data_IF_764414344051
#
_entry.id   IF_764414344051
#
_cell.length_a   1.000
_cell.length_b   1.000
_cell.length_c   1.000
_cell.angle_alpha   90.00
_cell.angle_beta   90.00
_cell.angle_gamma   90.00
#
_symmetry.space_group_name_H-M   'P 1'
#
loop_
_entity.id
_entity.type
_entity.pdbx_description
1 polymer ?
#
# COMPACT_ATOMS: atom_id res chain seq x y z
N UNK A 1 6.12 19.87 -14.79
CA UNK A 1 4.74 19.29 -15.24
C UNK A 1 4.11 18.06 -14.67
N UNK A 2 3.38 17.93 -13.42
CA UNK A 2 3.11 16.66 -13.22
C UNK A 2 2.05 16.16 -14.41
N UNK A 3 2.17 15.02 -14.88
CA UNK A 3 1.71 14.54 -16.19
C UNK A 3 0.39 13.73 -15.80
N UNK A 4 -0.43 13.72 -14.13
CA UNK A 4 -0.94 13.31 -13.72
C UNK A 4 -1.66 13.71 -12.41
N UNK A 5 -2.45 14.12 -12.37
CA UNK A 5 -3.81 14.76 -11.23
C UNK A 5 -3.24 13.98 -9.89
N UNK A 6 -3.49 14.31 -8.63
CA UNK A 6 -2.34 13.82 -7.05
C UNK A 6 -3.59 12.94 -6.92
N UNK A 7 -5.05 12.90 -6.96
CA UNK A 7 -5.96 12.48 -7.17
C UNK A 7 -5.97 10.73 -7.31
N UNK A 8 -5.20 10.94 -8.27
CA UNK A 8 -4.98 9.35 -9.17
C UNK A 8 -4.03 8.35 -7.79
N UNK A 9 -3.40 8.90 -7.03
CA UNK A 9 -3.05 8.42 -6.07
C UNK A 9 -3.83 7.81 -4.68
N UNK A 10 -5.00 7.75 -5.18
CA UNK A 10 -6.74 7.50 -4.49
C UNK A 10 -6.45 5.97 -5.18
N UNK A 11 -6.11 5.77 -5.99
CA UNK A 11 -6.30 4.61 -6.64
C UNK A 11 -5.55 3.11 -5.62
N UNK A 12 -4.76 3.85 -5.32
CA UNK A 12 -3.74 2.57 -4.26
C UNK A 12 -4.21 2.38 -3.30
N UNK A 13 -5.48 3.12 -2.78
CA UNK A 13 -5.74 2.78 -1.43
C UNK A 13 -6.83 1.07 -1.64
N UNK A 14 -7.89 1.23 -2.52
CA UNK A 14 -8.60 0.31 -2.72
C UNK A 14 -8.01 -0.95 -3.18
N UNK A 15 -6.48 -0.75 -4.08
CA UNK A 15 -5.72 -2.10 -4.40
C UNK A 15 -4.97 -2.69 -2.85
N UNK A 16 -4.52 -1.67 -2.01
CA UNK A 16 -4.05 -2.25 -0.95
C UNK A 16 -4.85 -2.72 -0.01
N UNK A 17 -6.28 -2.35 0.08
CA UNK A 17 -7.27 -3.25 1.01
C UNK A 17 -7.39 -4.72 0.09
N UNK A 18 -7.68 -4.47 -0.69
CA UNK A 18 -8.38 -5.75 -1.73
C UNK A 18 -6.91 -6.63 -1.87
N UNK A 19 -5.75 -6.54 -1.75
CA UNK A 19 -4.32 -7.60 -1.59
C UNK A 19 -4.39 -7.79 -0.51
N UNK A 20 -4.56 -7.51 1.27
CA UNK A 20 -4.46 -7.19 2.41
C UNK A 20 -5.26 -8.23 2.49
N UNK A 21 -6.55 -8.61 2.46
CA UNK A 21 -8.09 -8.72 2.76
C UNK A 21 -8.02 -10.38 2.12
N UNK A 22 -7.60 -10.57 1.09
CA UNK A 22 -7.40 -11.38 0.25
C UNK A 22 -6.33 -12.08 0.67
N UNK A 23 -4.82 -11.56 1.20
CA UNK A 23 -3.99 -12.53 1.59
C UNK A 23 -4.58 -12.80 3.18
N UNK A 24 -5.25 -12.16 4.13
CA UNK A 24 -5.63 -12.62 5.56
C UNK A 24 -6.31 -13.58 5.29
N UNK A 25 -7.15 -13.63 4.18
CA UNK A 25 -8.59 -14.67 4.48
C UNK A 25 -8.48 -15.87 3.86
N UNK A 26 -7.15 -16.09 3.07
CA UNK A 26 -6.69 -17.16 2.57
C UNK A 26 -5.81 -17.82 3.67
N UNK A 27 -6.02 -17.66 4.37
CA UNK A 27 -4.90 -18.06 5.33
C UNK A 27 -5.24 -18.71 6.83
N UNK A 28 -6.70 -18.14 7.14
CA UNK A 28 -7.36 -18.14 8.12
C UNK A 28 -8.94 -17.49 8.00
N UNK A 29 -9.88 -18.54 8.65
CA UNK A 29 -10.89 -18.65 8.85
C UNK A 29 -12.01 -17.33 9.37
N UNK A 30 -11.11 -17.19 10.51
CA UNK A 30 -11.81 -16.51 11.61
C UNK A 30 -10.96 -15.39 11.22
N UNK A 31 -12.35 -14.04 11.23
CA UNK A 31 -12.33 -13.00 10.55
C UNK A 31 -11.25 -12.37 11.53
N UNK A 32 -11.04 -12.17 13.35
CA UNK A 32 -10.19 -11.07 13.69
C UNK A 32 -8.86 -11.51 13.00
N UNK A 33 -8.60 -12.46 12.91
CA UNK A 33 -6.99 -13.20 12.43
C UNK A 33 -7.01 -12.33 11.16
N UNK A 34 -8.25 -12.52 10.07
CA UNK A 34 -8.13 -11.96 8.81
C UNK A 34 -7.44 -10.57 8.78
N UNK A 35 -8.10 -9.71 9.88
CA UNK A 35 -8.29 -8.53 9.36
C UNK A 35 -6.91 -7.89 10.54
N UNK A 36 -6.72 -8.72 11.49
CA UNK A 36 -5.35 -8.03 12.12
C UNK A 36 -3.73 -8.62 10.62
N UNK A 37 -4.06 -9.69 10.39
CA UNK A 37 -3.21 -9.57 8.79
C UNK A 37 -2.99 -9.06 8.09
N UNK A 38 -4.19 -9.13 7.38
CA UNK A 38 -4.64 -7.73 6.34
C UNK A 38 -3.93 -6.27 6.99
N UNK A 39 -4.12 -5.72 7.94
CA UNK A 39 -3.63 -4.82 9.02
C UNK A 39 -1.98 -4.18 8.56
N UNK A 40 -1.42 -5.66 8.98
CA UNK A 40 0.39 -5.95 9.19
C UNK A 40 0.60 -5.98 7.99
N UNK A 41 0.39 -6.48 6.68
CA UNK A 41 0.05 -6.67 5.23
C UNK A 41 0.19 -5.88 4.46
N UNK A 42 -1.09 -4.79 4.97
CA UNK A 42 -1.37 -3.28 4.03
C UNK A 42 -0.29 -2.28 4.48
N UNK A 43 -0.09 -2.01 5.88
CA UNK A 43 1.32 -1.54 6.51
C UNK A 43 2.51 -1.64 6.26
N UNK A 44 3.52 -2.75 5.95
CA UNK A 44 4.36 -3.50 5.43
C UNK A 44 4.29 -3.05 3.84
N UNK A 45 2.96 -2.68 3.29
CA UNK A 45 3.42 -2.67 1.82
C UNK A 45 3.42 -1.18 1.69
N UNK A 46 2.56 -0.60 2.76
CA UNK A 46 2.36 0.82 2.46
C UNK A 46 3.95 1.63 2.72
N UNK A 47 4.51 1.04 3.84
CA UNK A 47 5.81 1.26 4.62
C UNK A 47 6.95 1.03 3.08
N UNK A 48 7.25 0.15 2.88
CA UNK A 48 8.06 -0.25 0.96
C UNK A 48 7.87 1.02 0.31
N UNK A 49 6.54 0.88 -0.23
CA UNK A 49 6.04 1.93 -1.17
C UNK A 49 6.37 3.40 -0.85
N UNK A 50 6.01 3.71 0.40
CA UNK A 50 6.52 5.02 0.39
C UNK A 50 8.05 5.12 1.02
N UNK A 51 9.10 4.58 1.20
CA UNK A 51 10.42 4.60 1.23
C UNK A 51 10.56 4.69 -0.42
N UNK A 52 10.06 3.99 -1.06
CA UNK A 52 10.55 3.92 -2.44
C UNK A 52 10.21 5.15 -3.22
N UNK A 53 9.11 5.64 -2.57
CA UNK A 53 8.66 7.17 -2.91
C UNK A 53 9.79 8.22 -2.46
N UNK A 54 9.92 7.89 -1.53
CA UNK A 54 10.84 8.84 -0.54
C UNK A 54 12.34 9.24 -1.82
N UNK A 55 12.78 7.95 -1.62
CA UNK A 55 13.95 7.76 -2.44
C UNK A 55 13.76 8.64 -4.29
N UNK A 56 12.82 8.20 -4.47
CA UNK A 56 12.77 8.82 -5.85
C UNK A 56 12.75 10.26 -5.91
N UNK A 57 12.05 10.92 -4.70
CA UNK A 57 11.66 12.45 -4.55
C UNK A 57 13.11 12.47 -4.21
N UNK A 58 13.88 12.28 -3.29
CA UNK A 58 14.87 12.72 -3.41
C UNK A 58 15.63 12.81 -4.15
N UNK A 59 15.90 11.63 -5.32
CA UNK A 59 16.59 12.06 -6.50
C UNK A 59 16.56 12.71 -7.83
N UNK A 60 15.00 12.79 -8.16
CA UNK A 60 14.58 14.26 -8.17
C UNK A 60 14.69 15.17 -7.98
N UNK A 61 14.87 15.46 -6.80
CA UNK A 61 15.59 16.72 -6.17
C UNK A 61 17.38 17.21 -6.49
N UNK A 62 17.87 16.18 -6.68
CA UNK A 62 19.11 16.01 -7.14
C UNK A 62 19.76 16.06 -8.41
N UNK A 63 18.83 15.55 -9.38
CA UNK A 63 19.33 15.49 -10.59
C UNK A 63 18.43 16.91 -11.46
#
# INVERSE_FOLDING_TARGET
>A
MLSIAPSYLLYYLPLIIAIALVFGGTRHENTNLILQHAWQTGRWITGFMAIIFIVICILDWLL
#
